data_IF_858934407593
#
_entry.id   IF_858934407593
#
_cell.length_a   1.000
_cell.length_b   1.000
_cell.length_c   1.000
_cell.angle_alpha   90.00
_cell.angle_beta   90.00
_cell.angle_gamma   90.00
#
_symmetry.space_group_name_H-M   'P 1'
#
loop_
_entity.id
_entity.type
_entity.pdbx_description
1 polymer ?
#
# COMPACT_ATOMS: atom_id res chain seq x y z
N UNK A 1 20.41 -13.72 -7.69
CA UNK A 1 20.11 -12.06 -7.12
C UNK A 1 18.11 -12.82 -6.59
N UNK A 2 17.86 -11.87 -5.50
CA UNK A 2 16.25 -12.56 -5.50
C UNK A 2 15.77 -10.98 -5.04
N UNK A 3 14.85 -11.03 -5.66
CA UNK A 3 13.55 -10.02 -4.90
C UNK A 3 12.50 -10.42 -4.24
N UNK A 4 12.27 -9.42 -2.84
CA UNK A 4 11.28 -9.95 -1.66
C UNK A 4 10.67 -8.87 -1.80
N UNK A 5 9.30 -8.80 -1.72
CA UNK A 5 8.93 -7.64 -0.79
C UNK A 5 8.58 -8.56 0.22
N UNK A 6 8.29 -8.12 1.99
CA UNK A 6 7.89 -8.27 3.21
C UNK A 6 6.94 -7.75 3.40
N UNK A 7 5.91 -8.04 4.53
CA UNK A 7 4.73 -7.26 4.85
C UNK A 7 4.71 -7.49 6.61
N UNK A 8 4.73 -6.68 8.05
CA UNK A 8 4.83 -6.43 8.84
C UNK A 8 3.63 -6.21 9.20
N UNK A 9 2.61 -6.71 10.32
CA UNK A 9 1.40 -5.89 10.59
C UNK A 9 1.88 -6.07 12.44
N UNK A 10 2.00 -5.26 13.39
CA UNK A 10 1.87 -4.52 14.42
C UNK A 10 0.73 -4.15 15.28
N UNK A 11 0.07 -4.69 16.27
CA UNK A 11 -0.85 -4.05 16.98
C UNK A 11 -0.68 -3.90 18.12
N UNK A 12 -0.80 -2.62 18.88
CA UNK A 12 -0.49 -1.79 19.71
C UNK A 12 -1.67 -1.57 20.66
N UNK A 13 -1.92 -1.91 21.78
CA UNK A 13 -3.31 -1.17 22.75
C UNK A 13 -2.55 0.50 22.61
N UNK A 14 -3.63 1.05 24.00
CA UNK A 14 -3.91 2.70 24.30
C UNK A 14 -2.56 2.45 25.02
N UNK A 15 -1.58 1.99 25.73
CA UNK A 15 -0.56 2.31 26.26
C UNK A 15 0.93 1.86 25.63
N UNK A 16 0.60 1.41 24.37
CA UNK A 16 1.74 1.20 23.41
C UNK A 16 2.63 -0.51 23.97
N UNK A 17 1.55 -1.12 24.47
CA UNK A 17 2.32 -2.73 24.66
C UNK A 17 1.67 -3.38 23.04
N UNK A 18 2.63 -4.16 22.63
CA UNK A 18 2.08 -4.97 21.51
C UNK A 18 1.29 -5.98 21.67
N UNK A 19 0.35 -6.22 21.24
CA UNK A 19 -0.73 -7.02 21.57
C UNK A 19 -0.81 -8.67 20.60
N UNK A 20 -0.15 -7.99 19.23
CA UNK A 20 -0.16 -8.92 18.03
C UNK A 20 0.99 -8.31 16.93
N UNK A 21 1.53 -9.28 16.47
CA UNK A 21 2.52 -9.28 15.33
C UNK A 21 2.38 -10.25 14.32
N UNK A 22 2.33 -9.73 13.00
CA UNK A 22 2.15 -10.91 11.76
C UNK A 22 3.20 -10.25 10.98
N UNK A 23 4.21 -11.32 10.85
CA UNK A 23 5.90 -10.68 9.63
C UNK A 23 5.64 -12.17 8.76
N UNK A 24 5.49 -11.88 7.63
CA UNK A 24 5.44 -12.76 5.79
C UNK A 24 5.93 -11.86 5.18
N UNK A 25 6.72 -12.89 4.21
CA UNK A 25 6.99 -12.85 2.95
C UNK A 25 5.43 -12.23 1.76
N UNK A 26 5.22 -11.37 1.56
CA UNK A 26 3.96 -10.62 0.51
C UNK A 26 4.51 -11.14 -1.27
N UNK A 27 3.44 -12.02 -1.49
CA UNK A 27 3.92 -12.59 -2.82
C UNK A 27 2.60 -11.97 -3.57
N UNK A 28 2.26 -10.76 -3.27
CA UNK A 28 1.22 -9.68 -4.08
C UNK A 28 1.41 -8.80 -4.66
N UNK A 29 2.57 -8.77 -5.19
CA UNK A 29 2.21 -7.62 -6.46
C UNK A 29 1.69 -7.76 -7.63
N UNK A 30 0.83 -6.71 -7.72
CA UNK A 30 -0.47 -6.87 -8.48
C UNK A 30 0.22 -6.26 -9.99
N UNK A 31 -0.75 -6.30 -11.05
CA UNK A 31 -0.26 -6.31 -12.65
C UNK A 31 0.21 -5.20 -12.61
N UNK A 32 -0.21 -4.30 -12.13
CA UNK A 32 -0.10 -2.72 -12.08
C UNK A 32 1.32 -2.14 -11.67
N UNK A 33 2.16 -2.85 -10.36
CA UNK A 33 3.04 -2.72 -10.34
C UNK A 33 4.40 -2.99 -11.63
N UNK A 34 4.41 -4.24 -11.86
CA UNK A 34 5.26 -4.47 -13.39
C UNK A 34 4.76 -3.26 -14.62
N UNK A 35 3.52 -3.25 -15.12
CA UNK A 35 2.84 -2.01 -16.17
C UNK A 35 3.79 -0.67 -15.81
N UNK A 36 4.03 -0.42 -14.27
CA UNK A 36 4.30 1.12 -14.10
C UNK A 36 6.08 0.58 -14.32
N UNK A 37 6.54 -0.27 -13.53
CA UNK A 37 8.18 -0.31 -14.24
C UNK A 37 8.48 -0.50 -15.92
N UNK A 38 7.82 -1.06 -16.58
CA UNK A 38 7.32 -1.08 -18.49
C UNK A 38 7.77 0.15 -18.47
N UNK A 39 6.48 0.68 -18.50
CA UNK A 39 6.41 2.40 -18.58
C UNK A 39 7.75 3.27 -18.70
N UNK A 40 8.27 2.84 -17.36
CA UNK A 40 9.26 3.76 -16.84
C UNK A 40 11.04 2.99 -17.10
N UNK A 41 11.31 1.90 -17.78
CA UNK A 41 11.96 0.90 -18.72
C UNK A 41 11.96 1.81 -19.82
N UNK A 42 10.77 1.54 -20.46
CA UNK A 42 10.50 2.48 -21.93
C UNK A 42 10.28 3.50 -22.75
N UNK A 43 10.13 4.00 -21.72
CA UNK A 43 9.43 6.02 -21.71
C UNK A 43 8.20 5.79 -22.84
N UNK A 44 7.11 4.57 -22.76
CA UNK A 44 6.56 4.47 -23.38
C UNK A 44 5.45 5.48 -22.97
N UNK A 45 4.19 5.69 -23.63
CA UNK A 45 3.55 6.70 -23.77
C UNK A 45 2.19 6.49 -24.12
N UNK A 46 0.82 6.85 -23.86
CA UNK A 46 -0.13 7.00 -25.14
C UNK A 46 0.05 6.29 -26.26
N UNK A 47 -0.60 5.53 -26.73
CA UNK A 47 -1.59 4.74 -26.50
C UNK A 47 -0.95 3.60 -25.41
N UNK A 48 0.04 3.31 -25.28
CA UNK A 48 0.93 1.19 -25.23
C UNK A 48 0.29 1.32 -23.63
N UNK A 49 -0.06 1.83 -22.88
CA UNK A 49 -0.86 0.59 -21.96
C UNK A 49 -2.16 1.36 -21.12
N UNK A 50 -2.91 0.59 -20.78
CA UNK A 50 -3.91 0.65 -19.87
C UNK A 50 -3.67 0.08 -19.14
N UNK A 51 -4.35 1.50 -17.76
CA UNK A 51 -3.97 0.77 -16.24
C UNK A 51 -5.26 1.06 -15.46
N UNK A 52 -6.04 0.37 -14.32
CA UNK A 52 -7.23 0.80 -14.15
C UNK A 52 -6.72 1.17 -12.69
N UNK A 53 -7.42 2.76 -11.91
CA UNK A 53 -7.31 3.36 -11.06
C UNK A 53 -8.06 2.63 -9.34
N UNK A 54 -7.94 3.14 -8.87
CA UNK A 54 -8.90 2.08 -7.48
C UNK A 54 -9.75 2.91 -7.56
N UNK A 55 -10.53 3.66 -8.51
CA UNK A 55 -11.93 3.84 -8.68
C UNK A 55 -12.67 2.71 -9.58
N UNK A 56 -11.84 2.07 -10.38
CA UNK A 56 -12.57 1.28 -11.61
C UNK A 56 -12.39 1.94 -13.15
N UNK A 57 -11.65 2.88 -13.15
CA UNK A 57 -11.51 3.78 -14.31
C UNK A 57 -10.09 3.26 -15.18
N UNK A 58 -10.35 3.07 -16.49
CA UNK A 58 -8.89 2.85 -17.22
C UNK A 58 -8.64 4.11 -17.99
N UNK A 59 -7.02 4.00 -17.54
CA UNK A 59 -6.13 5.39 -17.97
C UNK A 59 -5.38 4.87 -19.10
N UNK A 60 -4.28 5.39 -19.85
CA UNK A 60 -3.52 5.02 -20.29
C UNK A 60 -2.33 5.45 -19.55
N UNK A 61 -1.43 5.26 -19.47
CA UNK A 61 -0.32 4.97 -18.14
C UNK A 61 0.88 6.13 -19.36
N UNK A 62 1.01 6.96 -18.32
CA UNK A 62 2.25 7.75 -18.63
C UNK A 62 3.82 7.44 -18.42
N UNK A 63 5.01 7.70 -19.05
CA UNK A 63 5.92 7.19 -18.52
C UNK A 63 6.78 8.37 -17.18
N UNK A 64 6.34 9.40 -16.59
CA UNK A 64 5.97 10.27 -15.65
C UNK A 64 6.99 11.41 -15.98
N UNK A 65 6.68 12.35 -16.68
CA UNK A 65 7.11 13.77 -17.09
C UNK A 65 7.15 14.95 -15.49
N UNK A 66 6.32 14.31 -15.08
CA UNK A 66 6.12 14.56 -13.50
C UNK A 66 6.49 14.34 -12.23
N UNK A 67 7.17 13.05 -12.75
CA UNK A 67 7.74 12.09 -11.83
C UNK A 67 6.68 11.63 -10.17
N UNK A 68 5.67 11.23 -11.01
CA UNK A 68 4.41 10.93 -9.92
C UNK A 68 4.35 9.67 -9.44
N UNK A 69 4.91 8.85 -10.93
CA UNK A 69 4.63 7.11 -11.24
C UNK A 69 5.72 6.74 -9.66
N UNK A 70 5.16 5.47 -9.00
CA UNK A 70 5.48 5.03 -7.62
C UNK A 70 5.21 5.83 -6.59
N UNK A 71 5.47 7.05 -6.90
CA UNK A 71 4.86 7.96 -5.21
C UNK A 71 4.14 7.25 -4.73
N UNK A 72 4.43 7.16 -3.21
CA UNK A 72 3.57 6.37 -2.27
C UNK A 72 3.57 6.89 -1.33
N UNK A 73 3.92 8.23 -1.06
CA UNK A 73 4.23 9.20 0.12
C UNK A 73 3.00 9.99 0.66
N UNK A 74 1.93 9.10 0.71
CA UNK A 74 0.70 9.21 1.58
C UNK A 74 1.00 9.90 3.10
N UNK A 75 0.42 11.38 2.78
CA UNK A 75 0.22 12.45 3.70
C UNK A 75 -0.80 11.70 5.18
N UNK A 76 -0.87 11.83 6.54
CA UNK A 76 -1.61 11.73 7.32
C UNK A 76 -3.29 12.27 6.60
N UNK A 77 -4.33 11.51 6.99
CA UNK A 77 -5.53 11.59 6.14
C UNK A 77 -6.24 11.10 4.99
N UNK A 78 -5.11 11.12 3.65
CA UNK A 78 -4.89 10.63 2.63
C UNK A 78 -5.35 8.99 2.99
N UNK A 79 -6.86 8.38 2.18
CA UNK A 79 -6.71 7.12 2.35
C UNK A 79 -6.55 6.61 0.56
N UNK A 80 -5.88 7.56 -0.35
CA UNK A 80 -5.82 7.51 -1.42
C UNK A 80 -4.13 6.84 -1.99
N UNK A 81 -3.48 7.12 -1.11
CA UNK A 81 -1.96 6.81 -1.48
C UNK A 81 -1.30 6.56 -0.23
N UNK A 82 -0.01 5.51 -0.44
CA UNK A 82 0.63 4.91 0.22
C UNK A 82 0.15 3.73 0.70
N UNK A 83 0.23 3.15 2.17
CA UNK A 83 -0.11 2.07 2.67
C UNK A 83 -1.49 1.81 3.13
N UNK A 84 -2.48 1.42 2.66
CA UNK A 84 -3.75 1.11 2.84
C UNK A 84 -4.27 -0.06 3.84
N UNK A 85 -5.37 -0.14 4.59
CA UNK A 85 -5.92 -1.58 4.95
C UNK A 85 -7.05 -1.34 5.13
N UNK A 86 -7.71 -2.78 5.46
CA UNK A 86 -8.86 -2.83 5.12
C UNK A 86 -9.48 -4.16 5.53
N UNK A 87 -10.83 -4.61 5.16
CA UNK A 87 -11.20 -5.89 6.28
C UNK A 87 -11.82 -6.81 5.44
N UNK A 88 -11.28 -6.78 3.97
CA UNK A 88 -11.24 -7.92 2.98
C UNK A 88 -11.24 -9.09 3.42
N UNK A 89 -11.46 -10.20 3.66
CA UNK A 89 -10.60 -12.00 3.16
C UNK A 89 -10.66 -12.72 1.73
N UNK A 90 -11.05 -11.85 1.40
CA UNK A 90 -11.12 -12.09 -0.60
C UNK A 90 -9.53 -12.32 -0.97
N UNK A 91 -9.65 -13.54 -1.45
CA UNK A 91 -8.03 -14.01 -2.09
C UNK A 91 -7.64 -13.00 -2.75
N UNK A 92 -6.09 -12.56 -2.96
CA UNK A 92 -5.32 -11.45 -3.94
C UNK A 92 -5.96 -12.07 -5.54
N UNK A 93 -6.35 -10.79 -6.60
CA UNK A 93 -5.94 -11.52 -7.98
C UNK A 93 -5.00 -10.55 -8.26
N UNK A 94 -4.19 -10.94 -9.09
CA UNK A 94 -3.29 -10.66 -10.01
C UNK A 94 -3.76 -8.70 -10.49
N UNK A 95 -5.21 -9.13 -10.92
CA UNK A 95 -5.75 -8.00 -11.59
C UNK A 95 -6.70 -7.16 -10.51
N UNK A 96 -6.52 -7.24 -9.56
CA UNK A 96 -6.88 -6.53 -8.66
C UNK A 96 -6.26 -5.38 -8.40
N UNK A 97 -7.20 -3.94 -8.53
CA UNK A 97 -7.03 -2.87 -8.51
C UNK A 97 -7.24 -1.54 -8.12
N UNK A 98 -7.82 -2.41 -6.75
CA UNK A 98 -8.14 -2.07 -5.51
C UNK A 98 -8.10 -2.67 -4.08
N UNK A 99 -8.25 -2.21 -2.83
CA UNK A 99 -8.73 -3.27 -1.36
C UNK A 99 -9.96 -3.47 -1.49
N UNK A 100 -10.05 -4.97 -1.19
CA UNK A 100 -11.67 -5.85 -1.34
C UNK A 100 -12.94 -4.82 -0.50
N UNK A 101 -12.29 -4.19 0.41
CA UNK A 101 -12.70 -3.16 1.79
C UNK A 101 -12.42 -2.63 2.38
N UNK A 102 -11.74 -1.09 2.17
CA UNK A 102 -10.90 -0.35 2.90
C UNK A 102 -11.60 -0.28 3.69
N UNK A 103 -11.23 0.65 4.74
CA UNK A 103 -11.05 1.34 5.83
C UNK A 103 -10.75 2.39 5.46
N UNK A 104 -11.79 3.48 5.88
CA UNK A 104 -11.70 4.22 5.42
C UNK A 104 -11.08 5.51 6.74
N UNK A 105 -10.37 6.73 6.25
CA UNK A 105 -10.03 7.68 7.40
C UNK A 105 -10.90 8.17 8.20
N UNK A 106 -11.23 8.23 9.18
CA UNK A 106 -11.75 8.75 10.05
C UNK A 106 -11.81 8.26 11.86
N UNK A 107 -12.42 8.78 12.90
CA UNK A 107 -13.17 8.61 14.07
C UNK A 107 -14.52 7.51 14.18
N UNK A 108 -15.23 7.56 13.31
CA UNK A 108 -16.40 7.06 13.18
C UNK A 108 -16.38 5.56 13.41
N UNK A 109 -17.45 4.82 13.65
CA UNK A 109 -17.56 3.06 13.67
C UNK A 109 -16.91 2.40 12.44
N UNK A 110 -15.96 1.34 12.53
CA UNK A 110 -15.47 0.95 11.43
C UNK A 110 -14.41 1.82 10.51
N UNK A 111 -13.90 3.79 11.07
CA UNK A 111 -12.97 4.02 10.78
C UNK A 111 -12.02 4.31 11.56
N UNK A 112 -10.32 4.48 10.96
CA UNK A 112 -9.23 4.67 11.32
C UNK A 112 -8.29 5.73 10.89
N UNK A 113 -7.83 6.52 12.15
CA UNK A 113 -7.17 7.38 11.72
C UNK A 113 -5.75 7.54 10.80
N UNK A 114 -5.57 7.74 9.70
CA UNK A 114 -4.62 7.47 8.98
C UNK A 114 -3.73 8.20 9.18
N UNK A 115 -2.07 8.22 9.76
CA UNK A 115 -0.80 9.06 9.96
C UNK A 115 -0.44 8.69 8.52
N UNK A 116 0.61 9.42 8.45
CA UNK A 116 1.49 9.58 7.10
C UNK A 116 2.06 8.69 7.07
N UNK A 117 2.06 8.31 5.87
CA UNK A 117 3.26 6.95 5.47
C UNK A 117 4.98 7.53 5.30
N UNK A 118 5.54 6.80 5.90
CA UNK A 118 7.28 7.01 6.05
C UNK A 118 7.97 6.27 5.09
N UNK A 119 8.81 6.95 4.30
CA UNK A 119 9.11 5.81 3.39
C UNK A 119 10.76 6.08 3.90
N UNK A 120 11.65 5.02 4.41
CA UNK A 120 12.88 5.35 4.26
C UNK A 120 13.93 5.35 3.10
N UNK A 121 14.90 6.15 3.64
CA UNK A 121 16.18 5.85 2.12
C UNK A 121 16.57 4.03 2.64
N UNK A 122 16.79 3.64 1.27
CA UNK A 122 17.28 2.09 1.21
C UNK A 122 18.84 1.50 1.98
N UNK A 123 19.22 1.04 2.20
CA UNK A 123 19.89 0.12 3.85
C UNK A 123 20.80 -0.64 3.32
N UNK A 124 22.48 -0.68 2.74
CA UNK A 124 22.75 -1.89 2.33
C UNK A 124 23.35 -2.58 3.55
N UNK A 125 22.72 -4.10 3.89
CA UNK A 125 23.78 -4.69 4.87
C UNK A 125 23.73 -5.91 4.40
N UNK A 126 25.09 -6.40 3.78
CA UNK A 126 25.72 -7.65 2.93
C UNK A 126 24.79 -8.70 4.05
N UNK A 127 24.36 -9.62 3.17
CA UNK A 127 23.92 -9.76 1.31
C UNK A 127 22.70 -8.73 1.04
N UNK A 128 22.07 -8.23 1.77
CA UNK A 128 20.44 -7.42 1.20
C UNK A 128 20.95 -5.90 1.41
N UNK A 129 19.80 -5.07 0.51
CA UNK A 129 19.70 -4.11 0.10
C UNK A 129 18.60 -3.80 0.31
N UNK A 130 17.89 -3.37 1.31
CA UNK A 130 16.65 -3.42 2.25
C UNK A 130 15.94 -1.14 1.94
N UNK A 131 14.98 -1.37 1.69
CA UNK A 131 13.96 0.00 2.17
C UNK A 131 12.72 -0.37 2.88
N UNK A 132 12.35 0.49 3.93
CA UNK A 132 11.13 0.08 4.43
C UNK A 132 10.22 1.30 4.15
N UNK A 133 8.33 0.97 4.11
CA UNK A 133 7.90 1.71 3.81
C UNK A 133 7.29 1.24 4.99
N UNK A 134 6.54 2.57 5.84
CA UNK A 134 5.68 1.90 7.09
C UNK A 134 4.34 3.40 7.09
N UNK A 135 3.29 2.48 8.00
CA UNK A 135 2.25 3.53 7.99
C UNK A 135 1.61 2.75 9.42
N UNK A 136 1.18 4.02 10.48
CA UNK A 136 0.25 3.40 11.51
C UNK A 136 -1.35 4.41 11.40
N UNK A 137 -2.07 3.33 11.88
CA UNK A 137 -3.17 3.54 11.78
C UNK A 137 -4.08 4.03 13.13
N UNK A 138 -4.75 4.77 13.75
CA UNK A 138 -5.16 4.60 15.13
C UNK A 138 -6.48 4.50 15.24
N UNK A 139 -6.66 3.76 15.94
CA UNK A 139 -8.39 3.13 16.26
C UNK A 139 -9.46 4.22 17.33
N UNK A 140 -9.54 4.98 17.50
CA UNK A 140 -10.51 6.40 17.73
C UNK A 140 -11.98 6.03 17.33
N UNK A 141 -12.46 5.03 17.13
CA UNK A 141 -13.98 4.41 16.78
C UNK A 141 -14.82 4.28 17.95
N UNK A 142 -14.53 4.24 19.00
CA UNK A 142 -15.45 3.57 20.16
C UNK A 142 -15.59 1.97 20.04
N UNK A 143 -14.84 1.19 19.22
CA UNK A 143 -14.98 -0.09 19.39
C UNK A 143 -14.15 -1.00 18.73
N UNK A 144 -13.77 -2.53 18.76
CA UNK A 144 -12.95 -3.32 18.08
C UNK A 144 -13.29 -3.32 16.46
N UNK A 145 -11.82 -3.53 15.30
CA UNK A 145 -11.83 -3.38 14.41
C UNK A 145 -10.57 -4.51 14.22
N UNK A 146 -11.30 -5.44 13.12
CA UNK A 146 -10.77 -6.40 12.85
C UNK A 146 -10.23 -6.03 11.37
N UNK A 147 -8.88 -5.87 11.46
CA UNK A 147 -8.22 -5.55 9.98
C UNK A 147 -7.45 -7.03 9.17
N UNK A 148 -7.68 -6.91 8.27
CA UNK A 148 -7.74 -8.38 7.35
C UNK A 148 -6.98 -8.09 6.43
N UNK A 149 -6.51 -7.34 5.96
CA UNK A 149 -5.89 -6.67 4.76
C UNK A 149 -4.90 -5.73 4.32
N UNK A 150 -3.72 -5.80 3.75
CA UNK A 150 -3.43 -4.17 3.72
C UNK A 150 -2.64 -4.33 1.94
N UNK A 151 -2.49 -3.02 1.87
CA UNK A 151 -1.49 -2.98 0.38
C UNK A 151 -1.18 -1.91 0.03
N UNK A 152 -0.35 -1.53 -1.17
CA UNK A 152 0.24 -0.44 -1.56
C UNK A 152 -0.41 0.64 -2.43
N UNK A 153 -0.87 1.90 -2.36
CA UNK A 153 -1.57 2.59 -3.40
C UNK A 153 -0.29 3.45 -4.00
N UNK A 154 -0.12 3.54 -5.19
CA UNK A 154 1.30 4.17 -5.70
C UNK A 154 0.03 5.30 -6.73
N UNK A 155 0.92 6.57 -6.63
CA UNK A 155 0.12 7.76 -7.50
C UNK A 155 1.02 6.84 -9.18
N UNK A 156 0.42 7.40 -10.12
CA UNK A 156 0.22 7.30 -11.38
C UNK A 156 0.19 8.57 -12.51
N UNK A 157 0.67 8.73 -13.46
CA UNK A 157 1.00 9.59 -14.36
C UNK A 157 -0.10 9.21 -15.49
N UNK A 158 -1.75 9.83 -15.72
CA UNK A 158 -1.84 9.82 -16.85
C UNK A 158 -0.97 10.57 -18.29
N UNK A 159 -0.95 9.81 -19.11
CA UNK A 159 -0.80 9.86 -20.43
C UNK A 159 -1.54 11.19 -21.24
N UNK A 160 -2.95 11.22 -21.13
CA UNK A 160 -3.89 12.48 -21.59
C UNK A 160 -3.45 13.47 -21.10
N UNK A 161 -3.69 14.82 -21.68
CA UNK A 161 -4.50 16.39 -21.10
C UNK A 161 -5.36 16.85 -20.40
N UNK A 162 -5.73 17.20 -19.48
CA UNK A 162 -4.79 17.20 -18.53
C UNK A 162 -4.03 16.57 -17.76
N UNK A 163 -2.80 16.32 -17.48
CA UNK A 163 -1.96 15.56 -16.58
C UNK A 163 -2.42 15.85 -15.63
N UNK A 164 -3.07 14.79 -15.03
CA UNK A 164 -3.91 14.67 -13.60
C UNK A 164 -3.18 13.46 -12.89
N UNK A 165 -2.90 13.43 -11.77
CA UNK A 165 -3.03 11.86 -11.10
C UNK A 165 -3.67 10.90 -11.27
N UNK A 166 -3.44 9.66 -11.25
CA UNK A 166 -4.16 8.86 -10.73
C UNK A 166 -3.58 7.98 -9.48
N UNK A 167 -4.34 7.38 -9.08
CA UNK A 167 -4.12 5.88 -8.11
C UNK A 167 -3.96 5.00 -8.36
N UNK A 168 -3.32 3.91 -7.94
CA UNK A 168 -3.86 2.60 -8.36
C UNK A 168 -2.92 1.36 -7.49
N UNK A 169 -3.63 0.56 -7.20
CA UNK A 169 -3.12 -0.80 -6.02
C UNK A 169 -1.91 -1.04 -7.06
N UNK A 170 -0.72 -1.54 -6.42
CA UNK A 170 0.73 -1.45 -6.77
C UNK A 170 0.81 -3.31 -6.07
N UNK A 171 0.15 -3.44 -4.77
CA UNK A 171 0.53 -4.12 -3.81
C UNK A 171 -0.77 -4.62 -3.09
N UNK A 172 -1.50 -5.82 -2.64
CA UNK A 172 -2.54 -6.19 -1.45
C UNK A 172 -2.33 -7.43 -1.42
N UNK A 173 -2.20 -7.58 0.23
CA UNK A 173 -2.17 -8.64 1.07
C UNK A 173 -2.89 -8.75 1.67
N UNK A 174 -3.73 -10.28 1.75
CA UNK A 174 -4.76 -10.76 2.86
C UNK A 174 -4.08 -11.49 4.07
N UNK A 175 -4.08 -11.02 4.95
CA UNK A 175 -3.03 -11.59 6.53
C UNK A 175 -4.01 -13.14 6.34
N UNK A 176 -3.24 -14.08 6.93
CA UNK A 176 -3.49 -15.35 7.65
C UNK A 176 -4.00 -15.09 8.76
N UNK A 177 -3.71 -14.10 9.62
CA UNK A 177 -4.43 -14.34 10.74
C UNK A 177 -5.04 -12.53 10.83
N UNK A 178 -6.53 -12.59 10.91
CA UNK A 178 -6.92 -11.30 11.39
C UNK A 178 -6.29 -10.39 12.49
N UNK A 179 -6.16 -9.37 12.17
CA UNK A 179 -5.97 -8.01 13.48
C UNK A 179 -6.68 -7.93 13.86
N UNK A 180 -7.02 -7.89 15.70
CA UNK A 180 -7.77 -6.87 15.75
C UNK A 180 -6.84 -5.72 17.15
N UNK A 181 -7.67 -4.78 16.15
CA UNK A 181 -6.90 -3.44 17.07
C UNK A 181 -8.18 -2.90 17.79
N UNK A 182 -7.78 -3.04 19.33
CA UNK A 182 -8.98 -2.32 20.22
C UNK A 182 -9.01 -0.66 20.22
N UNK A 183 -10.08 -0.04 20.68
CA UNK A 183 -10.54 0.93 20.93
C UNK A 183 -9.46 1.74 21.41
N UNK A 184 -9.00 3.45 20.90
CA UNK A 184 -7.43 3.60 21.63
C UNK A 184 -6.29 3.47 21.30
N UNK A 185 -6.48 1.97 20.80
CA UNK A 185 -4.68 1.72 20.05
C UNK A 185 -4.89 1.97 18.89
N UNK A 186 -3.79 1.40 17.84
CA UNK A 186 -3.32 1.21 16.48
C UNK A 186 -2.76 -0.05 16.18
N UNK A 187 -2.55 0.21 14.79
CA UNK A 187 -1.92 -0.99 13.82
C UNK A 187 -1.05 0.06 13.04
N UNK A 188 0.31 -1.00 13.19
CA UNK A 188 1.24 -0.18 11.99
C UNK A 188 1.48 -1.17 11.32
N UNK A 189 1.41 -1.07 9.60
CA UNK A 189 1.90 -1.95 9.01
C UNK A 189 3.15 -1.24 7.65
N UNK A 190 4.12 -2.19 7.66
CA UNK A 190 5.54 -2.37 7.17
C UNK A 190 5.51 -3.00 6.04
N UNK A 191 5.91 -2.72 5.36
CA UNK A 191 6.52 -3.03 3.75
C UNK A 191 8.11 -2.84 3.65
N UNK A 192 8.88 -4.08 3.70
CA UNK A 192 10.47 -4.32 3.49
C UNK A 192 10.51 -4.62 1.74
N UNK A 193 10.98 -3.73 0.78
CA UNK A 193 11.81 -4.13 -0.11
C UNK A 193 13.32 -4.52 -0.01
N UNK A 194 13.20 -5.58 -0.45
CA UNK A 194 14.86 -6.01 0.00
C UNK A 194 15.34 -7.50 -1.25
N UNK A 195 16.57 -6.74 -1.73
CA UNK A 195 17.00 -7.46 -2.79
C UNK A 195 17.96 -8.09 -1.56
N UNK A 196 18.48 -9.68 -2.27
CA UNK A 196 19.59 -9.88 -1.96
C UNK A 196 20.80 -10.94 -3.21
N UNK A 197 21.74 -10.90 -2.82
CA UNK A 197 22.48 -11.63 -3.45
C UNK A 197 22.59 -12.90 -3.69
#
# INVERSE_FOLDING_TARGET
MKRELWYKAIVRDRDGKVLSQEEKKSRSFLSLWNKVIWTQMTGASYPALMVTDINGNSWPLGCGTHGWNFRMDGAANNQSLGIVIGISNTPVSVSDYAMGNQITQGTGIGQMDHLATVINASVVADPNCDFLISRSFANNSGGLITVRESGIYIMLERSLSPFTAAYGCGVRDVFITPQDVPDGGGITIEYTLRVTE
#
